data_IF_519322255046
#
_entry.id   IF_519322255046
#
_cell.length_a   1.000
_cell.length_b   1.000
_cell.length_c   1.000
_cell.angle_alpha   90.00
_cell.angle_beta   90.00
_cell.angle_gamma   90.00
#
_symmetry.space_group_name_H-M   'P 1'
#
loop_
_entity.id
_entity.type
_entity.pdbx_description
1 polymer ?
#
# COMPACT_ATOMS: atom_id res chain seq x y z
N UNK A 1 59.56 21.55 15.39
CA UNK A 1 58.76 20.93 16.06
C UNK A 1 57.12 20.40 15.86
N UNK A 2 56.40 21.36 15.94
CA UNK A 2 55.40 21.17 16.08
C UNK A 2 54.87 20.73 14.77
N UNK A 3 55.00 21.44 13.16
CA UNK A 3 54.20 21.55 12.48
C UNK A 3 54.80 19.19 11.85
N UNK A 4 56.09 19.12 12.01
CA UNK A 4 56.52 17.69 11.88
C UNK A 4 55.65 16.84 12.67
N UNK A 5 55.24 17.03 13.88
CA UNK A 5 54.36 16.33 14.84
C UNK A 5 52.64 16.37 14.49
N UNK A 6 52.07 17.81 13.42
CA UNK A 6 50.77 17.37 13.44
C UNK A 6 50.39 17.99 11.95
N UNK A 7 51.17 18.33 11.10
CA UNK A 7 50.79 19.63 9.57
C UNK A 7 51.64 19.25 8.77
N UNK A 8 52.01 17.60 8.83
CA UNK A 8 52.71 16.85 7.83
C UNK A 8 51.81 16.17 7.21
N UNK A 9 51.70 16.64 5.93
CA UNK A 9 50.56 16.12 4.73
C UNK A 9 50.72 14.67 4.66
N UNK A 10 51.57 14.59 4.46
CA UNK A 10 52.32 12.81 3.62
C UNK A 10 54.03 13.07 3.89
N UNK A 11 54.10 11.15 3.77
CA UNK A 11 55.45 10.86 3.72
C UNK A 11 56.34 11.56 2.72
N UNK A 12 55.94 12.34 1.57
CA UNK A 12 57.05 12.93 0.86
C UNK A 12 57.17 14.37 1.79
N UNK A 13 55.70 15.39 2.20
CA UNK A 13 55.88 16.55 2.81
C UNK A 13 57.01 16.40 3.66
N UNK A 14 57.05 15.32 5.00
CA UNK A 14 58.04 15.00 5.79
C UNK A 14 59.47 14.38 5.71
N UNK A 15 59.75 14.17 4.22
CA UNK A 15 61.07 14.09 3.71
C UNK A 15 61.57 15.44 3.33
N UNK A 16 60.73 16.13 2.53
CA UNK A 16 60.65 17.61 2.69
C UNK A 16 61.09 18.63 3.35
N UNK A 17 60.49 18.00 4.75
CA UNK A 17 60.57 19.01 6.09
C UNK A 17 61.64 18.32 6.47
N UNK A 18 62.57 17.34 6.69
CA UNK A 18 63.59 16.78 6.85
C UNK A 18 64.58 17.57 6.16
N UNK A 19 64.74 17.39 4.50
CA UNK A 19 65.73 18.10 3.78
C UNK A 19 65.78 19.60 4.25
N UNK A 20 64.49 20.35 4.52
CA UNK A 20 64.48 21.39 4.49
C UNK A 20 65.28 22.11 5.75
N UNK A 21 65.42 21.25 6.76
CA UNK A 21 66.14 21.67 8.11
C UNK A 21 67.17 21.60 7.86
N UNK A 22 68.09 20.53 6.98
CA UNK A 22 69.60 20.73 7.00
C UNK A 22 69.52 21.79 5.62
N UNK A 23 68.83 22.27 4.51
CA UNK A 23 69.33 23.55 4.33
C UNK A 23 69.68 24.28 4.85
N UNK A 24 68.38 24.98 5.74
CA UNK A 24 68.51 25.71 6.91
C UNK A 24 70.03 25.83 7.72
N UNK A 25 70.34 24.35 8.21
CA UNK A 25 71.37 24.61 9.01
C UNK A 25 72.67 24.78 8.19
N UNK A 26 72.50 24.21 6.94
CA UNK A 26 73.66 24.48 6.04
C UNK A 26 73.86 26.32 5.66
N UNK A 27 72.96 26.67 5.53
CA UNK A 27 72.78 28.29 5.58
C UNK A 27 73.15 28.76 6.99
N UNK A 28 72.60 28.60 7.59
CA UNK A 28 72.95 29.10 8.88
C UNK A 28 74.69 29.05 9.79
N UNK A 29 75.08 27.63 8.91
CA UNK A 29 76.63 27.63 9.26
C UNK A 29 77.57 28.07 8.03
N UNK A 30 76.95 28.41 7.17
CA UNK A 30 77.70 29.81 6.03
C UNK A 30 77.58 31.01 6.26
N UNK A 31 76.37 31.22 6.51
CA UNK A 31 76.24 32.72 6.61
C UNK A 31 76.99 33.84 7.80
N UNK A 32 77.61 33.67 8.46
CA UNK A 32 78.66 34.09 9.96
C UNK A 32 79.96 34.54 8.63
N UNK A 33 80.16 33.51 8.16
CA UNK A 33 81.58 34.04 7.42
C UNK A 33 81.00 34.89 6.23
N UNK A 34 80.02 34.89 5.37
CA UNK A 34 79.61 35.28 4.08
C UNK A 34 79.58 37.03 5.02
N UNK A 35 79.03 36.70 6.28
CA UNK A 35 78.58 38.91 6.57
C UNK A 35 80.00 38.95 6.65
N UNK A 36 81.18 38.20 7.34
CA UNK A 36 81.82 38.78 8.11
C UNK A 36 83.11 39.11 6.79
N UNK A 37 82.94 38.29 5.42
CA UNK A 37 83.78 38.64 4.53
C UNK A 37 83.07 39.90 3.73
N UNK A 38 82.06 40.02 3.83
CA UNK A 38 80.84 41.29 2.99
C UNK A 38 81.28 42.47 3.99
N UNK A 39 81.38 42.43 5.23
CA UNK A 39 81.64 43.24 5.72
C UNK A 39 83.06 43.91 5.65
N UNK A 40 83.89 43.14 5.30
CA UNK A 40 85.50 43.70 4.87
C UNK A 40 85.43 43.57 3.73
N UNK A 41 84.48 44.07 2.82
CA UNK A 41 84.55 43.95 1.15
C UNK A 41 85.67 43.39 0.76
N UNK A 42 85.94 41.57 0.90
CA UNK A 42 86.92 41.08 0.51
C UNK A 42 85.83 40.39 -1.05
N UNK A 43 85.74 41.06 -1.86
CA UNK A 43 85.09 40.19 -2.73
C UNK A 43 86.10 38.52 -3.60
N UNK A 44 87.14 38.42 -3.05
CA UNK A 44 87.88 37.25 -3.51
C UNK A 44 87.19 35.87 -2.42
N UNK A 45 86.15 36.29 -1.48
CA UNK A 45 86.05 35.16 -0.55
C UNK A 45 84.09 35.54 -0.49
N UNK A 46 83.75 36.94 -0.71
CA UNK A 46 82.14 36.92 -0.62
C UNK A 46 81.54 36.09 -2.00
N UNK A 47 82.53 36.57 -3.12
CA UNK A 47 81.97 35.77 -4.43
C UNK A 47 81.67 34.61 -4.48
N UNK A 48 82.98 33.42 -3.93
CA UNK A 48 83.03 32.33 -4.06
C UNK A 48 81.75 31.74 -3.14
N UNK A 49 81.57 32.46 -2.28
CA UNK A 49 80.47 31.94 -1.32
C UNK A 49 78.41 32.49 -1.74
N UNK A 50 78.68 33.18 -2.57
CA UNK A 50 77.57 33.30 -3.58
C UNK A 50 76.99 32.27 -4.28
N UNK A 51 78.38 32.24 -5.72
CA UNK A 51 78.14 31.56 -6.58
C UNK A 51 78.25 30.26 -6.79
N UNK A 52 79.57 29.77 -5.99
CA UNK A 52 79.84 28.59 -5.85
C UNK A 52 78.71 27.32 -5.38
N UNK A 53 78.75 25.93 -5.39
CA UNK A 53 77.88 25.18 -5.05
C UNK A 53 77.67 24.85 -3.59
N UNK A 54 78.91 24.83 -3.02
CA UNK A 54 78.40 24.98 -1.21
C UNK A 54 78.73 26.53 -0.79
N UNK A 55 78.63 27.29 -1.46
CA UNK A 55 78.58 28.30 -0.73
C UNK A 55 76.94 28.69 -0.25
N UNK A 56 76.82 30.10 0.79
CA UNK A 56 75.62 30.23 1.15
C UNK A 56 74.58 30.78 0.19
N UNK A 57 74.80 30.97 -0.96
CA UNK A 57 74.16 31.34 -2.19
C UNK A 57 73.35 30.29 -2.76
N UNK A 58 73.94 29.29 -3.24
CA UNK A 58 73.44 27.28 -3.68
C UNK A 58 72.64 27.18 -2.68
N UNK A 59 73.13 27.23 -1.10
CA UNK A 59 72.34 26.51 -0.16
C UNK A 59 70.70 27.28 0.27
N UNK A 60 70.46 28.82 0.04
CA UNK A 60 69.71 29.77 0.08
C UNK A 60 68.85 29.21 -1.51
N UNK A 61 68.92 29.31 -2.58
CA UNK A 61 68.19 29.07 -3.86
C UNK A 61 67.58 27.95 -3.36
N UNK A 62 68.44 26.52 -2.96
CA UNK A 62 67.92 25.14 -2.68
C UNK A 62 66.66 25.65 -1.78
N UNK A 63 66.96 26.05 -0.74
CA UNK A 63 65.84 26.10 0.51
C UNK A 63 64.93 27.06 0.08
N UNK A 64 64.90 27.59 -0.98
CA UNK A 64 63.74 28.67 -1.24
C UNK A 64 62.80 27.65 -2.55
N UNK A 65 63.55 26.97 -3.29
CA UNK A 65 63.11 26.03 -4.70
C UNK A 65 62.61 24.96 -3.41
N UNK A 66 63.03 24.27 -2.60
CA UNK A 66 62.51 23.04 -1.69
C UNK A 66 61.09 23.26 -1.37
N UNK A 67 61.73 24.69 -0.28
CA UNK A 67 60.21 25.41 0.62
C UNK A 67 59.08 25.41 -0.77
N UNK A 68 59.35 25.99 -1.85
CA UNK A 68 58.22 26.47 -2.99
C UNK A 68 57.82 25.22 -3.35
N UNK A 69 58.31 24.09 -3.79
CA UNK A 69 57.69 22.93 -3.90
C UNK A 69 57.30 22.19 -2.79
N UNK A 70 57.52 22.07 -1.72
CA UNK A 70 56.83 21.92 -0.17
C UNK A 70 55.45 22.48 -0.53
N UNK A 71 55.28 23.74 -0.73
CA UNK A 71 53.93 24.58 -0.55
C UNK A 71 53.13 24.16 -1.92
N UNK A 72 53.55 23.67 -2.40
CA UNK A 72 52.85 22.87 -4.34
C UNK A 72 51.92 21.83 -3.53
N UNK A 73 53.46 21.42 -2.71
CA UNK A 73 53.08 19.44 -2.72
C UNK A 73 51.62 19.93 -1.97
N UNK A 74 51.52 20.65 -0.36
CA UNK A 74 50.45 20.53 0.79
C UNK A 74 49.87 21.19 -0.35
N UNK A 75 49.69 22.18 -0.99
CA UNK A 75 48.18 22.89 -1.84
C UNK A 75 47.59 21.80 -3.09
N UNK A 76 48.21 20.88 -3.84
CA UNK A 76 48.14 19.64 -4.57
C UNK A 76 47.37 18.94 -4.01
N UNK A 77 47.81 18.12 -2.76
CA UNK A 77 46.87 17.62 -1.53
C UNK A 77 45.39 17.94 -1.44
N UNK A 78 45.75 19.15 -0.79
CA UNK A 78 44.45 19.75 -0.15
C UNK A 78 43.25 20.00 -1.62
N UNK A 79 43.94 20.53 -2.66
CA UNK A 79 42.82 20.49 -3.51
C UNK A 79 42.52 19.43 -4.42
N UNK A 80 42.95 17.65 -4.47
CA UNK A 80 42.89 16.80 -4.44
C UNK A 80 41.43 16.04 -3.49
N UNK A 81 42.02 16.55 -2.09
CA UNK A 81 41.11 15.69 -0.89
C UNK A 81 39.87 16.60 -1.18
N UNK A 82 39.48 18.20 -1.44
CA UNK A 82 38.91 18.98 -1.81
C UNK A 82 37.73 18.29 -2.98
N UNK A 83 38.41 17.98 -3.95
CA UNK A 83 37.89 17.25 -5.17
C UNK A 83 37.19 16.34 -5.47
N UNK A 84 37.72 15.02 -3.96
CA UNK A 84 37.28 13.92 -3.67
C UNK A 84 35.93 14.00 -2.92
N UNK A 85 36.33 14.91 -1.99
CA UNK A 85 35.03 15.09 -0.82
C UNK A 85 34.04 15.65 -1.24
N UNK A 86 34.18 16.59 -2.25
CA UNK A 86 33.01 17.14 -2.99
C UNK A 86 32.20 16.16 -4.11
N UNK A 87 33.49 15.04 -4.72
CA UNK A 87 32.85 14.10 -5.49
C UNK A 87 32.19 12.65 -4.62
N UNK A 88 32.31 12.59 -3.42
CA UNK A 88 31.87 11.85 -1.76
C UNK A 88 30.65 12.35 -2.12
N UNK A 89 30.58 13.67 -1.64
CA UNK A 89 29.28 14.37 -1.07
C UNK A 89 28.32 14.32 -2.05
N UNK A 90 28.43 14.41 -3.31
CA UNK A 90 27.45 14.82 -4.31
C UNK A 90 27.03 13.10 -4.52
N UNK A 91 28.11 12.46 -4.78
CA UNK A 91 27.73 10.92 -5.07
C UNK A 91 26.33 10.29 -3.64
N UNK A 92 26.94 10.84 -2.42
CA UNK A 92 26.36 10.04 -1.18
C UNK A 92 24.80 10.94 -0.97
N UNK A 93 24.76 12.26 -1.55
CA UNK A 93 23.26 13.07 -1.88
C UNK A 93 22.49 12.19 -2.62
N UNK A 94 22.99 12.26 -3.67
CA UNK A 94 22.39 11.28 -5.32
C UNK A 94 21.98 9.71 -4.92
N UNK A 95 22.61 9.30 -4.17
CA UNK A 95 22.64 8.08 -3.62
C UNK A 95 21.34 7.99 -2.66
N UNK A 96 21.54 8.61 -1.44
CA UNK A 96 20.53 8.85 -0.61
C UNK A 96 19.34 9.01 -0.96
N UNK A 97 19.37 10.36 -1.71
CA UNK A 97 17.74 10.98 -2.14
C UNK A 97 17.04 10.39 -3.70
N UNK A 98 18.21 9.32 -3.96
CA UNK A 98 17.34 8.34 -5.43
C UNK A 98 17.20 7.05 -4.67
N UNK A 99 17.96 6.40 -3.39
CA UNK A 99 17.13 5.55 -2.55
C UNK A 99 15.95 5.95 -2.10
N UNK A 100 15.71 6.82 -1.61
CA UNK A 100 14.67 7.67 -0.75
C UNK A 100 13.56 7.80 -2.01
N UNK A 101 13.88 8.20 -2.75
CA UNK A 101 12.62 8.50 -4.47
C UNK A 101 12.29 7.39 -4.71
N UNK A 102 13.19 6.29 -4.67
CA UNK A 102 12.52 4.69 -5.40
C UNK A 102 11.34 4.23 -4.00
N UNK A 103 12.28 4.32 -2.73
CA UNK A 103 11.08 3.48 -1.57
C UNK A 103 9.98 4.55 -1.73
N UNK A 104 9.02 6.21 -1.84
CA UNK A 104 8.35 6.44 -2.33
C UNK A 104 7.60 6.04 -3.19
N UNK A 105 8.21 5.61 -4.58
CA UNK A 105 7.53 5.32 -5.26
C UNK A 105 7.15 3.79 -5.13
N UNK A 106 7.80 2.99 -4.57
CA UNK A 106 7.22 1.51 -4.06
C UNK A 106 6.44 1.43 -3.10
N UNK A 107 6.06 2.40 -2.27
CA UNK A 107 5.79 2.31 -1.12
C UNK A 107 3.70 2.95 -1.83
N UNK A 108 3.94 3.99 -2.64
CA UNK A 108 2.99 4.60 -3.22
C UNK A 108 2.04 3.78 -4.26
N UNK A 109 3.38 3.34 -5.21
CA UNK A 109 2.56 1.94 -5.98
C UNK A 109 2.48 0.78 -5.49
N UNK A 110 2.44 0.17 -4.18
CA UNK A 110 2.31 -0.68 -3.62
C UNK A 110 0.57 -0.23 -2.83
N UNK A 111 0.55 0.54 -2.00
CA UNK A 111 -1.08 1.33 -1.64
C UNK A 111 -1.84 1.55 -2.70
N UNK A 112 -1.70 2.53 -3.99
CA UNK A 112 -2.24 2.28 -4.87
C UNK A 112 -3.09 0.97 -5.95
N UNK A 113 -1.93 -0.37 -5.37
CA UNK A 113 -2.56 -1.20 -5.34
C UNK A 113 -3.70 -2.05 -4.96
N UNK A 114 -3.58 -2.20 -3.40
CA UNK A 114 -4.08 -2.41 -2.65
C UNK A 114 -5.43 -1.80 -2.35
N UNK A 115 -5.40 -0.46 -2.56
CA UNK A 115 -6.58 0.35 -2.39
C UNK A 115 -7.40 0.44 -3.95
N UNK A 116 -6.86 -0.06 -4.88
CA UNK A 116 -7.27 -0.21 -6.19
C UNK A 116 -8.30 -1.68 -6.09
N UNK A 117 -7.78 -2.73 -5.86
CA UNK A 117 -7.60 -4.08 -5.52
C UNK A 117 -9.44 -4.26 -5.10
N UNK A 118 -8.93 -3.41 -3.49
CA UNK A 118 -10.28 -3.38 -2.74
C UNK A 118 -11.38 -2.49 -3.09
N UNK A 119 -11.20 -1.20 -4.09
CA UNK A 119 -12.32 -0.71 -4.11
C UNK A 119 -12.89 -1.43 -5.13
N UNK A 120 -12.30 -2.24 -5.96
CA UNK A 120 -13.06 -3.52 -7.27
C UNK A 120 -13.71 -4.12 -6.32
N UNK A 121 -12.97 -4.87 -5.20
CA UNK A 121 -13.80 -6.08 -5.27
C UNK A 121 -15.08 -5.24 -4.23
N UNK A 122 -15.08 -4.45 -3.68
CA UNK A 122 -16.25 -3.50 -2.87
C UNK A 122 -17.16 -3.19 -3.65
N UNK A 123 -16.90 -2.49 -4.88
CA UNK A 123 -17.82 -2.25 -6.02
C UNK A 123 -18.89 -3.33 -6.25
N UNK A 124 -17.76 -4.32 -6.86
CA UNK A 124 -18.88 -5.33 -7.27
C UNK A 124 -19.73 -5.67 -6.25
N UNK A 125 -19.66 -6.36 -5.37
CA UNK A 125 -20.38 -6.20 -4.14
C UNK A 125 -21.81 -5.33 -3.74
N UNK A 126 -20.82 -4.30 -3.80
CA UNK A 126 -22.16 -3.03 -3.43
C UNK A 126 -23.47 -3.23 -5.12
N UNK A 127 -22.44 -3.38 -6.44
CA UNK A 127 -23.37 -3.13 -7.49
C UNK A 127 -24.00 -4.54 -7.32
N UNK A 128 -23.89 -5.71 -7.07
CA UNK A 128 -24.40 -6.60 -6.58
C UNK A 128 -25.98 -6.44 -5.45
N UNK A 129 -25.48 -5.86 -4.74
CA UNK A 129 -26.66 -5.75 -3.78
C UNK A 129 -27.39 -5.07 -3.78
N UNK A 130 -26.76 -3.87 -4.71
CA UNK A 130 -28.13 -2.72 -5.07
C UNK A 130 -28.79 -3.31 -6.27
N UNK A 131 -28.24 -4.15 -6.91
CA UNK A 131 -29.31 -4.62 -8.34
C UNK A 131 -30.45 -5.84 -7.44
N UNK A 132 -30.13 -6.44 -6.49
CA UNK A 132 -30.69 -7.29 -5.79
C UNK A 132 -31.69 -6.62 -5.10
N UNK A 133 -31.47 -5.74 -4.60
CA UNK A 133 -32.19 -4.87 -3.80
C UNK A 133 -33.59 -3.91 -4.62
N UNK A 134 -33.28 -3.99 -5.95
CA UNK A 134 -34.33 -2.79 -6.59
C UNK A 134 -34.96 -4.31 -7.62
N UNK A 135 -34.38 -4.93 -8.22
CA UNK A 135 -34.99 -6.10 -8.83
C UNK A 135 -35.74 -6.84 -7.99
N UNK A 136 -35.37 -7.61 -6.87
CA UNK A 136 -35.63 -8.48 -5.90
C UNK A 136 -35.51 -10.02 -6.70
N UNK A 137 -34.10 -9.93 -7.82
CA UNK A 137 -34.01 -11.02 -8.28
C UNK A 137 -33.11 -11.35 -7.88
N UNK A 138 -33.54 -12.41 -6.62
CA UNK A 138 -32.29 -13.55 -5.72
C UNK A 138 -31.57 -14.54 -6.40
N UNK A 139 -31.44 -14.65 -7.70
CA UNK A 139 -30.46 -15.16 -8.69
C UNK A 139 -29.28 -14.89 -8.93
N UNK A 140 -29.19 -13.47 -8.42
CA UNK A 140 -27.62 -12.85 -8.54
C UNK A 140 -26.77 -13.23 -7.46
N UNK A 141 -25.22 -14.10 -8.05
CA UNK A 141 -24.78 -13.75 -7.05
C UNK A 141 -23.50 -12.87 -6.65
N UNK A 142 -23.14 -12.61 -5.43
CA UNK A 142 -21.89 -11.45 -5.41
C UNK A 142 -20.53 -12.61 -5.08
N UNK A 143 -19.82 -12.06 -6.25
CA UNK A 143 -18.74 -12.66 -6.62
C UNK A 143 -17.44 -12.86 -5.20
N UNK A 144 -17.27 -13.86 -5.17
CA UNK A 144 -15.98 -14.27 -3.92
C UNK A 144 -14.88 -13.58 -4.66
N UNK A 145 -14.07 -12.71 -4.56
CA UNK A 145 -12.50 -12.75 -5.29
C UNK A 145 -11.60 -12.59 -4.39
N UNK A 146 -11.71 -12.90 -2.53
CA UNK A 146 -10.80 -12.32 -1.98
C UNK A 146 -11.16 -13.81 -0.44
N UNK A 147 -9.93 -14.03 0.01
CA UNK A 147 -10.32 -14.44 1.35
C UNK A 147 -10.19 -13.95 2.42
N UNK A 148 -10.26 -12.97 2.64
CA UNK A 148 -10.73 -11.49 3.61
C UNK A 148 -12.17 -11.08 3.84
N UNK A 149 -12.32 -10.07 4.57
CA UNK A 149 -13.32 -10.13 5.27
C UNK A 149 -14.55 -9.93 3.88
N UNK A 150 -14.17 -9.59 3.17
CA UNK A 150 -14.71 -8.69 1.98
C UNK A 150 -15.60 -10.68 1.18
N UNK A 151 -14.27 -10.77 0.73
CA UNK A 151 -14.74 -12.42 0.50
C UNK A 151 -15.96 -12.72 1.13
N UNK A 152 -15.47 -13.14 2.82
CA UNK A 152 -16.72 -13.90 3.35
C UNK A 152 -17.98 -13.08 3.78
N UNK A 153 -17.80 -11.77 3.63
CA UNK A 153 -18.85 -10.90 3.65
C UNK A 153 -20.00 -11.17 1.97
N UNK A 154 -19.27 -11.21 1.38
CA UNK A 154 -19.94 -11.94 -0.06
C UNK A 154 -20.40 -13.14 -0.24
N UNK A 155 -19.86 -14.36 0.54
CA UNK A 155 -20.13 -15.71 1.01
C UNK A 155 -21.58 -15.34 2.02
N UNK A 156 -21.01 -14.97 2.75
CA UNK A 156 -22.84 -14.73 3.81
C UNK A 156 -23.53 -13.89 3.12
N UNK A 157 -23.35 -12.87 2.16
CA UNK A 157 -24.30 -12.80 1.62
C UNK A 157 -25.47 -14.00 0.54
N UNK A 158 -24.83 -14.33 -0.42
CA UNK A 158 -24.99 -15.28 -0.77
C UNK A 158 -25.96 -16.63 0.26
N UNK A 159 -25.42 -16.93 0.89
CA UNK A 159 -26.21 -17.60 1.64
C UNK A 159 -27.36 -16.82 2.50
N UNK A 160 -27.29 -15.73 2.63
CA UNK A 160 -28.86 -15.53 2.64
C UNK A 160 -29.71 -15.05 1.81
N UNK A 161 -28.99 -14.66 0.48
CA UNK A 161 -30.11 -14.89 -0.86
C UNK A 161 -30.47 -16.64 -0.90
N UNK A 162 -30.12 -17.03 -1.23
CA UNK A 162 -30.12 -19.08 -0.85
C UNK A 162 -31.65 -19.08 0.27
N UNK A 163 -31.13 -18.68 1.04
CA UNK A 163 -32.21 -19.25 2.40
C UNK A 163 -33.64 -18.28 1.99
N UNK A 164 -33.36 -16.67 1.57
CA UNK A 164 -34.57 -15.98 1.53
C UNK A 164 -35.41 -16.72 0.79
N UNK A 165 -34.94 -17.04 -0.53
CA UNK A 165 -34.98 -17.75 -2.10
C UNK A 165 -35.76 -19.38 -1.50
N UNK A 166 -35.32 -19.91 -0.74
CA UNK A 166 -35.94 -21.02 0.35
C UNK A 166 -37.89 -20.90 1.25
N UNK A 167 -37.14 -19.66 1.43
CA UNK A 167 -38.68 -19.68 2.31
C UNK A 167 -39.30 -19.22 1.47
N UNK A 168 -39.46 -17.94 0.12
CA UNK A 168 -40.42 -17.37 -0.75
C UNK A 168 -40.55 -19.08 -1.47
N UNK A 169 -39.97 -20.08 -1.93
CA UNK A 169 -40.57 -20.96 -2.73
C UNK A 169 -41.56 -21.65 -1.53
N UNK A 170 -41.09 -22.44 -0.15
CA UNK A 170 -41.88 -22.46 0.44
C UNK A 170 -42.99 -21.69 1.10
N UNK A 171 -43.28 -20.64 1.02
CA UNK A 171 -44.59 -19.75 0.90
C UNK A 171 -45.95 -19.72 -0.27
N UNK A 172 -45.06 -20.07 -1.47
CA UNK A 172 -45.72 -20.35 -2.62
C UNK A 172 -46.29 -22.10 -2.97
N UNK A 173 -45.62 -22.78 -2.14
CA UNK A 173 -46.11 -24.21 -2.03
C UNK A 173 -47.28 -24.06 -1.21
N UNK A 174 -47.44 -23.17 0.18
CA UNK A 174 -48.12 -22.93 0.71
C UNK A 174 -49.84 -22.67 0.26
N UNK A 175 -49.32 -21.75 -0.38
CA UNK A 175 -50.36 -20.68 -1.00
C UNK A 175 -50.90 -21.95 -2.59
N UNK A 176 -50.26 -22.51 -2.73
CA UNK A 176 -50.90 -23.07 -3.84
C UNK A 176 -51.85 -24.71 -2.83
N UNK A 177 -51.17 -24.89 -2.14
CA UNK A 177 -51.73 -25.99 -1.50
C UNK A 177 -53.61 -25.52 -0.13
N UNK A 178 -52.94 -24.73 -0.32
CA UNK A 178 -54.51 -23.78 0.43
C UNK A 178 -55.42 -23.44 -0.71
N UNK A 179 -55.02 -22.97 -1.78
CA UNK A 179 -55.91 -22.82 -3.03
C UNK A 179 -56.53 -23.76 -3.54
N UNK A 180 -55.53 -25.26 -3.61
CA UNK A 180 -56.08 -26.34 -4.11
C UNK A 180 -57.02 -26.74 -3.02
N UNK A 181 -57.17 -26.80 -1.91
CA UNK A 181 -57.97 -26.94 -0.56
C UNK A 181 -59.15 -26.40 -0.73
N UNK A 182 -59.38 -25.07 -0.63
CA UNK A 182 -60.43 -24.19 -1.30
C UNK A 182 -61.22 -24.36 -2.39
N UNK A 183 -60.56 -25.18 -3.16
CA UNK A 183 -60.85 -25.58 -4.59
C UNK A 183 -62.38 -26.57 -3.98
N UNK A 184 -61.47 -27.78 -3.68
CA UNK A 184 -61.88 -28.70 -2.95
C UNK A 184 -62.80 -28.52 -2.08
N UNK A 185 -62.92 -28.05 -0.63
CA UNK A 185 -64.40 -27.45 0.32
C UNK A 185 -65.27 -27.11 -0.79
N UNK A 186 -65.26 -25.87 -1.60
CA UNK A 186 -66.02 -25.22 -2.80
C UNK A 186 -66.93 -26.17 -3.37
N UNK A 187 -66.30 -27.01 -3.90
CA UNK A 187 -66.64 -28.27 -4.63
C UNK A 187 -67.72 -29.17 -3.50
N UNK A 188 -67.04 -29.35 -2.50
CA UNK A 188 -68.11 -30.04 -1.49
C UNK A 188 -69.19 -29.53 -0.97
N UNK A 189 -69.18 -28.05 -0.76
CA UNK A 189 -70.35 -27.33 -0.49
C UNK A 189 -71.06 -27.11 -1.57
N UNK A 190 -70.97 -27.43 -2.55
CA UNK A 190 -72.15 -27.47 -4.00
C UNK A 190 -72.73 -28.57 -3.84
N UNK A 191 -71.92 -29.71 -3.70
CA UNK A 191 -72.74 -30.94 -3.42
C UNK A 191 -73.05 -31.22 -2.39
N UNK A 192 -73.09 -30.88 -0.99
CA UNK A 192 -73.52 -30.44 -0.05
C UNK A 192 -74.95 -29.93 0.17
N UNK A 193 -74.74 -28.61 -0.56
CA UNK A 193 -75.83 -27.80 -1.35
C UNK A 193 -77.05 -28.08 -2.09
N UNK A 194 -76.03 -29.30 -2.91
CA UNK A 194 -77.59 -30.01 -3.91
C UNK A 194 -77.71 -31.19 -3.07
N UNK A 195 -77.32 -31.70 -2.37
CA UNK A 195 -78.01 -32.88 -1.61
C UNK A 195 -79.00 -32.25 -0.52
N UNK A 196 -78.78 -30.91 0.19
CA UNK A 196 -79.55 -30.40 0.94
C UNK A 196 -80.81 -29.69 0.16
N UNK A 197 -80.91 -29.48 -1.20
CA UNK A 197 -82.07 -29.61 -1.73
C UNK A 197 -82.69 -30.73 -2.16
N UNK A 198 -82.31 -31.34 -2.38
CA UNK A 198 -83.07 -32.91 -2.81
C UNK A 198 -83.48 -33.31 -1.47
N UNK A 199 -82.90 -33.24 -0.42
CA UNK A 199 -83.61 -33.50 0.84
C UNK A 199 -84.65 -32.60 1.49
N UNK A 200 -84.76 -31.45 0.72
CA UNK A 200 -85.93 -30.53 1.20
C UNK A 200 -86.91 -31.05 0.46
N UNK A 201 -87.02 -31.18 -1.05
CA UNK A 201 -87.94 -31.63 -1.89
C UNK A 201 -88.48 -33.03 -1.70
N UNK A 202 -87.67 -34.01 -0.80
CA UNK A 202 -88.19 -35.01 -0.35
C UNK A 202 -88.81 -34.81 1.06
N UNK A 203 -88.59 -33.95 2.26
CA UNK A 203 -89.39 -33.70 2.84
C UNK A 203 -90.95 -32.69 2.55
N UNK A 204 -90.84 -32.34 1.11
CA UNK A 204 -92.17 -31.28 0.69
C UNK A 204 -92.60 -32.49 0.20
N UNK A 205 -92.56 -33.43 -0.32
CA UNK A 205 -93.30 -34.37 -0.87
C UNK A 205 -94.07 -35.18 -0.09
N UNK A 206 -93.01 -35.65 1.23
CA UNK A 206 -93.55 -36.39 2.23
C UNK A 206 -94.28 -35.92 2.99
N UNK A 207 -94.58 -34.43 3.52
CA UNK A 207 -95.36 -33.70 3.91
C UNK A 207 -96.46 -33.18 3.04
N UNK A 208 -96.42 -33.55 1.83
CA UNK A 208 -97.55 -33.38 0.73
C UNK A 208 -98.52 -34.72 0.78
N UNK A 209 -97.52 -35.81 0.90
CA UNK A 209 -98.19 -37.47 1.50
C UNK A 209 -99.20 -37.72 2.36
N UNK A 210 -98.25 -37.02 3.10
CA UNK A 210 -98.66 -36.95 4.76
C UNK A 210 -100.50 -36.21 5.02
N UNK A 211 -100.18 -34.48 4.29
CA UNK A 211 -101.61 -34.15 3.92
C UNK A 211 -102.59 -35.01 3.09
N UNK A 212 -102.10 -35.18 2.04
CA UNK A 212 -103.47 -36.52 1.42
C UNK A 212 -103.74 -37.58 1.99
N UNK A 213 -103.12 -38.04 2.75
CA UNK A 213 -103.25 -39.15 4.07
C UNK A 213 -104.33 -38.78 4.83
N UNK A 214 -103.69 -37.43 5.66
CA UNK A 214 -104.32 -36.27 6.87
C UNK A 214 -106.11 -36.88 6.39
N UNK A 215 -106.06 -36.19 4.79
CA UNK A 215 -107.57 -35.53 3.94
C UNK A 215 -107.96 -36.79 3.85
N UNK A 216 -107.41 -38.39 3.24
CA UNK A 216 -108.16 -39.34 3.39
C UNK A 216 -108.69 -40.09 4.36
N UNK A 217 -107.84 -39.87 5.59
CA UNK A 217 -108.17 -40.70 7.17
C UNK A 217 -109.47 -39.60 7.77
N UNK A 218 -109.69 -38.19 6.60
CA UNK A 218 -110.70 -37.26 7.61
C UNK A 218 -111.74 -38.14 6.71
N UNK A 219 -111.85 -38.38 5.22
CA UNK A 219 -113.01 -38.44 4.54
C UNK A 219 -113.36 -40.03 5.01
N UNK A 220 -112.32 -41.06 5.63
CA UNK A 220 -113.01 -41.80 5.87
C UNK A 220 -113.93 -42.14 7.48
N UNK A 221 -113.19 -40.75 8.36
CA UNK A 221 -114.05 -40.74 9.20
C UNK A 221 -115.28 -39.97 9.32
N UNK A 222 -115.65 -39.42 8.66
CA UNK A 222 -116.77 -38.59 7.98
C UNK A 222 -117.75 -39.59 7.16
N UNK A 223 -117.02 -40.57 6.58
CA UNK A 223 -117.89 -41.78 6.25
C UNK A 223 -117.80 -42.73 6.83
N UNK A 224 -117.72 -43.10 8.43
CA UNK A 224 -118.03 -43.61 9.04
C UNK A 224 -118.99 -42.96 10.17
N UNK A 225 -119.22 -42.11 10.30
CA UNK A 225 -120.37 -40.92 11.06
C UNK A 225 -121.55 -41.26 10.85
N UNK A 226 -121.72 -41.30 9.18
CA UNK A 226 -122.55 -41.44 8.39
C UNK A 226 -123.34 -42.60 8.20
#
# INVERSE_FOLDING_TARGET
DYYMANDISSDEDKAMTVEAYKNLDAVRSALPAFLAASRAHDDAVTLPLLQSENGVGAAARKMEADFTRQIQLNIDIGEQLRAENKRVYSQTLWAMSGGSLLLILILAGFSAKVILGIKKSLSGMVNTMTQVSHTLDLTHIAEVRSKDEIGKTAMAFNQLLARVSGTLLSVSHAAQSVSTGSTQIAAGNEDLSARTEEQAASLEQTSASMATLSETVRQNSEGAQQ
#
